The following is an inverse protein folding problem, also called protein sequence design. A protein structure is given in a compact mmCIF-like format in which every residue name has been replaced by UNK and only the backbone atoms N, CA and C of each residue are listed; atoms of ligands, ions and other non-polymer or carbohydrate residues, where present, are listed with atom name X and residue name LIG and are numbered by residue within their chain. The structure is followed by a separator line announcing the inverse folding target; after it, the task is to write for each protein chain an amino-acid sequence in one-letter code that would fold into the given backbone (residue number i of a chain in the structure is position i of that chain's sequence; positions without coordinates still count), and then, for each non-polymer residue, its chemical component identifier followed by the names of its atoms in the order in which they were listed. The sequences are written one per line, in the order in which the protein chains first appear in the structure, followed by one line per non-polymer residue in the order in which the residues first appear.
data_IF_941498975327
#
_entry.id   IF_941498975327
#
_cell.length_a   1.000
_cell.length_b   1.000
_cell.length_c   1.000
_cell.angle_alpha   90.00
_cell.angle_beta   90.00
_cell.angle_gamma   90.00
#
_symmetry.space_group_name_H-M   'P 1'
#
loop_
_entity.id
_entity.type
_entity.pdbx_description
1 polymer ?
#
# COMPACT_ATOMS: atom_id res chain seq x y z
N UNK A 1 -13.53 -19.12 35.07
CA UNK A 1 -13.85 -19.51 34.28
C UNK A 1 -15.23 -19.43 35.52
N UNK A 2 -16.15 -19.04 34.84
CA UNK A 2 -17.44 -18.24 35.38
C UNK A 2 -18.36 -19.34 34.74
N UNK A 3 -19.12 -20.44 35.64
CA UNK A 3 -19.95 -21.63 35.17
C UNK A 3 -21.23 -20.34 35.41
N UNK A 4 -21.78 -20.20 34.31
CA UNK A 4 -23.60 -19.55 34.39
C UNK A 4 -24.22 -20.49 34.56
N UNK A 5 -25.11 -21.00 35.54
CA UNK A 5 -26.24 -21.94 35.22
C UNK A 5 -27.26 -20.84 34.84
N UNK A 6 -27.91 -21.08 33.80
CA UNK A 6 -29.23 -20.64 33.89
C UNK A 6 -30.28 -21.84 34.01
N UNK A 7 -31.15 -21.13 35.12
CA UNK A 7 -32.38 -22.25 35.40
C UNK A 7 -33.69 -21.64 34.32
N UNK A 8 -34.01 -22.42 33.41
CA UNK A 8 -35.09 -21.82 32.93
C UNK A 8 -36.45 -22.48 33.25
N UNK A 9 -37.01 -21.32 33.60
CA UNK A 9 -38.68 -21.75 34.15
C UNK A 9 -39.44 -22.26 33.27
N UNK A 10 -40.22 -23.33 32.92
CA UNK A 10 -40.80 -23.80 31.98
C UNK A 10 -42.18 -22.51 31.32
N UNK A 11 -42.71 -22.11 30.80
CA UNK A 11 -43.93 -21.00 30.65
C UNK A 11 -43.07 -20.12 30.54
N UNK A 12 -42.56 -19.34 31.15
CA UNK A 12 -41.94 -17.77 31.45
C UNK A 12 -40.90 -17.57 31.02
N UNK A 13 -39.88 -18.31 30.09
CA UNK A 13 -39.22 -17.64 28.95
C UNK A 13 -39.08 -17.63 27.56
N UNK A 14 -39.33 -17.23 26.66
CA UNK A 14 -39.38 -17.80 25.55
C UNK A 14 -38.48 -17.45 24.16
N UNK A 15 -37.31 -16.84 24.89
CA UNK A 15 -36.16 -16.37 24.11
C UNK A 15 -35.06 -16.08 25.43
N UNK A 16 -34.13 -16.89 25.32
CA UNK A 16 -32.67 -16.79 25.92
C UNK A 16 -31.37 -15.75 25.09
N UNK A 17 -30.96 -15.03 25.48
CA UNK A 17 -29.94 -14.82 24.40
C UNK A 17 -28.67 -14.45 25.12
N UNK A 18 -27.78 -15.23 25.29
CA UNK A 18 -26.47 -15.50 25.70
C UNK A 18 -25.70 -14.55 25.00
N UNK A 19 -25.13 -13.26 24.86
CA UNK A 19 -23.71 -12.11 24.54
C UNK A 19 -22.60 -13.11 25.29
N UNK A 20 -22.03 -13.73 24.64
CA UNK A 20 -20.78 -13.97 25.30
C UNK A 20 -19.94 -12.91 24.89
N UNK A 21 -19.22 -12.61 26.04
CA UNK A 21 -18.28 -11.42 25.83
C UNK A 21 -17.04 -12.35 25.07
N UNK A 22 -17.04 -11.61 23.67
CA UNK A 22 -15.63 -11.62 22.88
C UNK A 22 -14.56 -12.13 23.63
N UNK A 23 -13.78 -13.18 23.57
CA UNK A 23 -12.22 -13.34 24.02
C UNK A 23 -11.05 -12.28 24.04
N UNK A 24 -10.69 -11.93 25.45
CA UNK A 24 -9.33 -11.24 24.56
C UNK A 24 -8.58 -11.39 23.49
N UNK A 25 -8.60 -12.96 23.20
CA UNK A 25 -7.68 -13.46 22.03
C UNK A 25 -8.45 -12.79 20.32
N UNK A 26 -9.78 -13.08 20.82
CA UNK A 26 -10.55 -12.52 19.52
C UNK A 26 -10.34 -10.92 19.22
N UNK A 27 -10.39 -10.06 20.39
CA UNK A 27 -10.21 -8.43 20.45
C UNK A 27 -8.49 -8.26 19.92
N UNK A 28 -8.00 -9.21 20.43
CA UNK A 28 -6.43 -8.67 20.00
C UNK A 28 -6.48 -9.23 18.47
N UNK A 29 -7.01 -10.29 18.33
CA UNK A 29 -7.00 -10.58 16.26
C UNK A 29 -7.57 -9.92 15.73
N UNK A 30 -8.74 -9.38 16.06
CA UNK A 30 -9.72 -8.44 15.17
C UNK A 30 -8.67 -6.93 15.24
N UNK A 31 -8.06 -6.57 16.28
CA UNK A 31 -7.44 -5.47 16.22
C UNK A 31 -6.27 -5.57 15.56
N UNK A 32 -5.21 -6.29 14.95
CA UNK A 32 -4.12 -6.91 14.27
C UNK A 32 -5.04 -7.07 12.78
N UNK A 33 -6.27 -7.59 12.31
CA UNK A 33 -6.42 -7.81 11.30
C UNK A 33 -7.15 -6.84 10.44
N UNK A 34 -7.57 -5.90 11.36
CA UNK A 34 -8.14 -4.27 10.80
C UNK A 34 -6.82 -3.69 10.59
N UNK A 35 -5.80 -3.55 11.34
CA UNK A 35 -4.51 -2.78 10.77
C UNK A 35 -3.97 -3.42 9.33
N UNK A 36 -3.51 -4.94 9.43
CA UNK A 36 -3.81 -5.33 8.26
C UNK A 36 -4.51 -5.32 7.29
N UNK A 37 -5.51 -5.31 7.40
CA UNK A 37 -6.12 -5.23 6.09
C UNK A 37 -6.20 -3.43 5.67
N UNK A 38 -6.00 -2.35 6.62
CA UNK A 38 -6.10 -0.73 6.33
C UNK A 38 -4.31 -0.61 5.58
N UNK A 39 -3.24 -1.38 6.13
CA UNK A 39 -2.71 -0.82 5.93
C UNK A 39 -2.45 -1.90 4.15
N UNK A 40 -2.44 -3.07 4.28
CA UNK A 40 -2.48 -3.76 2.59
C UNK A 40 -3.07 -2.54 1.62
N UNK A 41 -4.36 -2.31 1.72
CA UNK A 41 -5.25 -1.32 1.09
C UNK A 41 -4.39 -0.10 0.48
N UNK A 42 -3.61 0.76 2.03
CA UNK A 42 -2.80 1.65 1.64
C UNK A 42 -1.69 1.44 0.22
N UNK A 43 -0.90 0.16 0.98
CA UNK A 43 0.30 -0.33 0.19
C UNK A 43 -0.63 -1.13 -1.38
N UNK A 44 -1.47 -1.07 -1.31
CA UNK A 44 -1.93 -1.61 -2.66
C UNK A 44 -2.11 -0.77 -3.31
N UNK A 45 -2.68 0.45 -3.26
CA UNK A 45 -3.34 1.81 -4.00
C UNK A 45 -2.89 2.66 -3.42
N UNK A 46 -2.90 3.52 -2.52
CA UNK A 46 -1.62 4.56 -2.59
C UNK A 46 -0.29 4.51 -3.06
N UNK A 47 0.26 3.29 -3.16
CA UNK A 47 1.98 3.68 -3.67
C UNK A 47 1.90 3.92 -5.30
N UNK A 48 0.99 2.94 -5.94
CA UNK A 48 0.56 2.91 -7.30
C UNK A 48 0.60 4.37 -7.91
N UNK A 49 -0.54 4.71 -7.10
CA UNK A 49 -1.22 5.93 -7.48
C UNK A 49 -0.02 7.25 -7.34
N UNK A 50 0.71 7.18 -6.55
CA UNK A 50 1.47 8.05 -6.12
C UNK A 50 3.20 8.47 -7.37
N UNK A 51 2.81 6.94 -7.80
CA UNK A 51 3.71 6.65 -8.76
C UNK A 51 3.25 7.28 -10.24
N UNK A 52 2.37 7.01 -10.21
CA UNK A 52 1.66 7.25 -11.62
C UNK A 52 1.38 8.90 -11.65
N UNK A 53 1.36 9.69 -10.45
CA UNK A 53 0.73 11.01 -10.53
C UNK A 53 2.40 11.49 -10.86
N UNK A 54 3.84 11.14 -10.24
CA UNK A 54 4.95 11.10 -10.65
C UNK A 54 5.61 10.95 -11.83
N UNK A 55 4.64 10.03 -12.56
CA UNK A 55 5.50 9.52 -13.90
C UNK A 55 4.37 10.54 -14.78
N UNK A 56 3.06 11.52 -14.83
CA UNK A 56 2.54 12.44 -15.04
C UNK A 56 3.18 13.70 -15.09
N UNK A 57 3.69 14.15 -13.80
CA UNK A 57 4.45 15.22 -13.27
C UNK A 57 5.51 15.15 -14.03
N UNK A 58 6.29 14.30 -14.02
CA UNK A 58 7.65 14.25 -15.30
C UNK A 58 7.44 14.25 -16.59
N UNK A 59 6.62 13.79 -17.14
CA UNK A 59 5.99 14.24 -18.33
C UNK A 59 5.85 15.65 -18.75
N UNK A 60 5.07 15.93 -18.35
CA UNK A 60 4.94 17.64 -18.50
C UNK A 60 5.89 18.67 -18.38
N UNK A 61 6.86 18.03 -17.31
CA UNK A 61 7.85 19.04 -17.31
C UNK A 61 8.79 18.30 -18.19
N UNK A 62 9.43 17.52 -18.54
CA UNK A 62 10.35 16.83 -19.90
C UNK A 62 9.35 17.93 -21.03
N UNK A 63 8.09 17.73 -21.40
CA UNK A 63 7.66 18.34 -22.63
C UNK A 63 7.91 19.92 -22.09
N UNK A 64 7.77 20.50 -21.19
CA UNK A 64 8.42 22.33 -20.99
C UNK A 64 9.69 21.80 -20.87
N UNK A 65 10.77 21.22 -20.97
CA UNK A 65 11.86 21.27 -20.98
C UNK A 65 12.27 21.22 -22.66
N UNK A 66 11.95 20.35 -23.67
CA UNK A 66 11.94 20.06 -24.91
C UNK A 66 11.81 21.24 -25.71
N UNK A 67 9.86 21.59 -25.32
CA UNK A 67 9.79 22.81 -25.99
C UNK A 67 10.60 24.27 -25.76
N UNK A 68 11.60 24.50 -24.52
CA UNK A 68 12.26 25.28 -24.23
C UNK A 68 13.19 24.98 -24.99
N UNK A 69 13.82 23.98 -25.32
CA UNK A 69 15.41 23.59 -26.17
C UNK A 69 14.30 23.56 -27.68
N UNK A 70 13.61 23.37 -28.14
CA UNK A 70 12.94 23.97 -29.38
C UNK A 70 13.20 25.52 -29.80
N UNK A 71 12.60 26.07 -28.49
CA UNK A 71 12.56 27.68 -29.12
C UNK A 71 14.04 28.22 -29.70
N UNK A 72 14.89 27.56 -28.39
CA UNK A 72 16.49 28.13 -28.30
C UNK A 72 17.21 27.85 -29.84
N UNK A 73 16.39 26.78 -30.51
CA UNK A 73 17.22 26.15 -32.14
C UNK A 73 16.70 26.41 -32.66
N UNK A 74 15.37 27.08 -32.49
CA UNK A 74 14.62 27.80 -33.78
C UNK A 74 15.28 29.08 -33.81
N UNK A 75 15.55 29.98 -32.73
CA UNK A 75 16.06 31.16 -32.44
C UNK A 75 17.41 31.08 -33.17
N UNK A 76 18.42 30.40 -32.07
CA UNK A 76 19.44 29.69 -33.61
C UNK A 76 19.47 30.12 -34.80
N UNK A 77 18.54 29.25 -35.53
CA UNK A 77 18.71 29.24 -36.92
C UNK A 77 18.40 30.36 -37.20
N UNK A 78 16.69 30.85 -36.81
CA UNK A 78 16.32 32.29 -37.12
C UNK A 78 17.83 33.11 -37.33
N UNK A 79 18.57 33.36 -36.30
CA UNK A 79 19.81 34.15 -35.76
C UNK A 79 20.83 34.13 -36.94
N UNK A 80 21.06 32.47 -37.58
CA UNK A 80 22.55 32.47 -38.43
C UNK A 80 21.39 32.82 -39.90
N UNK A 81 20.29 32.88 -40.31
CA UNK A 81 19.75 32.88 -41.24
C UNK A 81 19.38 34.19 -41.84
N UNK A 82 19.14 35.27 -40.67
CA UNK A 82 19.24 36.80 -40.43
C UNK A 82 20.23 37.38 -40.89
N UNK A 83 19.95 38.33 -42.12
CA UNK A 83 20.63 39.55 -42.82
C UNK A 83 20.61 40.66 -42.09
N UNK A 84 19.17 40.94 -41.67
CA UNK A 84 19.10 41.86 -41.05
C UNK A 84 19.35 42.22 -39.81
N UNK A 85 19.97 43.69 -39.64
CA UNK A 85 20.60 43.98 -38.30
C UNK A 85 19.68 45.06 -37.31
N UNK A 86 18.26 45.16 -37.27
CA UNK A 86 17.39 45.40 -36.83
C UNK A 86 16.70 44.16 -35.91
N UNK A 87 16.11 43.15 -37.04
CA UNK A 87 16.14 41.77 -36.30
C UNK A 87 17.27 40.92 -35.81
N UNK A 88 18.40 41.02 -36.03
CA UNK A 88 19.07 40.55 -35.02
C UNK A 88 19.26 41.68 -34.17
N UNK A 89 19.33 42.54 -34.03
CA UNK A 89 19.12 43.03 -32.45
C UNK A 89 18.09 43.12 -31.67
N UNK A 90 16.65 43.02 -32.40
CA UNK A 90 15.61 42.01 -31.33
C UNK A 90 15.86 40.74 -31.00
N UNK A 91 16.69 39.99 -31.71
CA UNK A 91 16.57 38.69 -30.91
C UNK A 91 17.76 38.43 -30.02
N UNK A 92 18.74 39.55 -30.48
CA UNK A 92 19.99 39.39 -28.67
C UNK A 92 18.71 40.05 -27.79
N UNK A 93 18.02 40.84 -27.60
CA UNK A 93 17.98 42.26 -26.65
C UNK A 93 16.91 41.29 -25.85
N UNK A 94 16.09 40.53 -26.71
CA UNK A 94 14.33 39.98 -25.99
C UNK A 94 14.04 38.62 -26.55
N UNK A 95 14.19 37.88 -27.57
CA UNK A 95 13.69 36.87 -27.74
C UNK A 95 14.37 35.57 -27.12
N UNK A 96 16.01 35.80 -27.54
CA UNK A 96 17.27 34.90 -27.34
C UNK A 96 16.95 35.00 -25.52
N UNK A 97 17.22 35.88 -24.82
CA UNK A 97 17.37 36.07 -23.39
C UNK A 97 16.00 35.47 -22.70
N UNK A 98 14.64 35.60 -22.98
CA UNK A 98 13.41 34.73 -22.90
C UNK A 98 13.51 33.79 -22.85
N UNK A 99 14.14 33.13 -23.89
CA UNK A 99 14.12 31.45 -24.17
C UNK A 99 14.96 30.89 -22.83
N UNK A 100 16.39 31.65 -22.95
CA UNK A 100 17.43 31.67 -22.66
C UNK A 100 16.54 31.09 -20.48
N UNK A 101 16.10 31.95 -20.31
CA UNK A 101 15.16 32.43 -18.82
C UNK A 101 14.23 31.03 -18.72
N UNK A 102 13.16 30.65 -20.16
CA UNK A 102 12.33 29.67 -19.97
C UNK A 102 13.22 28.33 -19.59
N UNK A 103 14.27 28.28 -20.50
CA UNK A 103 15.07 26.95 -20.01
C UNK A 103 15.45 26.52 -19.19
N UNK A 104 16.18 28.07 -18.49
CA UNK A 104 16.49 27.68 -16.75
C UNK A 104 15.91 27.75 -16.10
N UNK A 105 14.12 27.84 -16.14
CA UNK A 105 13.36 27.48 -15.20
C UNK A 105 12.59 26.26 -15.53
N UNK A 106 12.86 25.72 -16.84
CA UNK A 106 12.44 24.26 -17.13
C UNK A 106 13.19 23.30 -16.26
N UNK A 107 14.40 23.51 -16.85
CA UNK A 107 15.49 22.11 -16.27
C UNK A 107 15.64 22.29 -14.86
N UNK A 108 15.55 23.07 -13.62
CA UNK A 108 15.24 21.92 -12.31
C UNK A 108 14.11 21.19 -12.02
N UNK A 109 13.09 22.04 -13.08
CA UNK A 109 11.27 21.18 -12.82
C UNK A 109 11.26 19.91 -13.38
N UNK A 110 12.96 19.48 -14.52
CA UNK A 110 12.78 18.50 -15.33
C UNK A 110 13.89 17.42 -14.44
N UNK A 111 14.45 17.73 -13.72
CA UNK A 111 15.46 17.08 -12.99
C UNK A 111 15.25 16.34 -11.84
N UNK A 112 14.08 17.46 -10.54
CA UNK A 112 13.39 17.42 -9.52
C UNK A 112 11.94 16.53 -10.02
N UNK A 113 11.28 16.47 -11.00
CA UNK A 113 10.33 15.57 -11.51
C UNK A 113 10.57 14.16 -11.90
N UNK A 114 12.31 14.10 -12.07
CA UNK A 114 13.35 12.73 -12.85
C UNK A 114 12.98 12.41 -11.89
N UNK A 115 14.19 12.95 -10.43
CA UNK A 115 14.05 12.49 -8.93
C UNK A 115 13.27 11.39 -8.24
N UNK A 116 11.90 12.82 -8.21
CA UNK A 116 10.88 12.27 -7.45
C UNK A 116 10.06 10.64 -8.36
N UNK A 117 9.90 11.07 -9.80
CA UNK A 117 10.04 9.49 -10.14
C UNK A 117 10.39 8.18 -10.03
N UNK A 118 11.52 8.52 -10.18
CA UNK A 118 12.94 7.65 -9.89
C UNK A 118 12.57 6.58 -7.92
N UNK A 119 12.58 7.76 -7.42
CA UNK A 119 12.40 7.75 -6.21
C UNK A 119 11.14 6.92 -5.87
N UNK A 120 9.79 7.41 -6.58
CA UNK A 120 8.50 6.97 -6.45
C UNK A 120 8.43 5.78 -6.63
N UNK A 121 9.17 5.16 -8.43
CA UNK A 121 9.01 3.85 -8.69
C UNK A 121 9.64 2.76 -8.28
N UNK A 122 11.12 3.31 -6.86
CA UNK A 122 11.91 2.32 -6.21
C UNK A 122 11.44 2.32 -4.89
N UNK A 123 10.01 3.24 -4.73
CA UNK A 123 9.24 2.53 -3.21
C UNK A 123 8.14 2.12 -3.60
N UNK A 124 7.54 2.03 -4.68
CA UNK A 124 6.91 1.06 -5.30
C UNK A 124 7.43 -0.10 -5.61
N UNK A 125 8.03 -0.29 -5.85
CA UNK A 125 9.06 -1.86 -6.17
C UNK A 125 9.01 -2.41 -4.78
N UNK A 126 10.07 -1.47 -3.93
CA UNK A 126 10.18 -1.93 -2.32
C UNK A 126 8.90 -2.52 -1.64
N UNK A 127 7.88 -1.96 -1.29
CA UNK A 127 6.52 -2.04 -1.35
C UNK A 127 5.82 -3.27 -1.70
N UNK A 128 6.00 -3.42 -3.19
CA UNK A 128 5.01 -5.02 -4.09
C UNK A 128 5.96 -6.07 -2.96
N UNK A 129 7.61 -5.48 -2.47
CA UNK A 129 8.67 -7.08 -2.72
C UNK A 129 8.31 -7.32 -1.36
N UNK A 130 7.92 -6.20 -0.16
CA UNK A 130 7.68 -6.06 1.16
C UNK A 130 6.00 -7.34 1.16
N UNK A 131 5.08 -6.36 0.51
CA UNK A 131 4.14 -7.20 0.23
C UNK A 131 3.94 -8.70 0.05
N UNK A 132 4.79 -9.26 -1.19
CA UNK A 132 4.50 -10.10 -1.43
C UNK A 132 5.04 -11.58 -0.33
N UNK A 133 5.95 -10.65 0.52
CA UNK A 133 5.91 -11.86 2.14
C UNK A 133 5.55 -11.47 3.13
N UNK A 134 4.60 -10.48 3.05
CA UNK A 134 3.75 -10.61 4.21
C UNK A 134 2.01 -11.12 4.37
N UNK A 135 2.07 -12.58 5.36
CA UNK A 135 1.33 -13.25 5.89
C UNK A 135 -0.23 -12.85 6.32
N UNK A 136 -1.18 -13.15 6.12
CA UNK A 136 -2.15 -12.75 7.23
C UNK A 136 -2.31 -13.09 8.57
N UNK A 137 -2.45 -12.12 8.88
CA UNK A 137 -2.68 -12.49 10.42
C UNK A 137 -3.49 -14.04 10.73
N UNK A 138 -2.96 -14.79 11.65
CA UNK A 138 -3.88 -16.44 11.58
C UNK A 138 -4.13 -16.45 13.26
N UNK A 139 -5.92 -16.50 13.30
CA UNK A 139 -6.18 -16.68 14.83
C UNK A 139 -5.64 -17.93 15.30
N UNK A 140 -4.89 -18.00 16.18
CA UNK A 140 -4.62 -18.98 17.06
C UNK A 140 -5.63 -18.86 18.44
N UNK A 141 -6.58 -20.04 18.24
CA UNK A 141 -7.12 -20.66 18.97
C UNK A 141 -6.09 -21.48 19.99
N UNK A 142 -5.94 -21.25 21.02
CA UNK A 142 -4.93 -21.88 22.47
C UNK A 142 -5.92 -22.81 22.80
N UNK A 143 -7.41 -22.55 22.94
CA UNK A 143 -8.10 -23.61 23.10
C UNK A 143 -8.17 -24.91 22.69
N UNK A 144 -8.51 -24.16 21.17
CA UNK A 144 -8.25 -25.59 20.10
C UNK A 144 -7.01 -26.39 20.11
N UNK A 145 -6.04 -25.97 20.44
CA UNK A 145 -5.09 -27.07 20.99
C UNK A 145 -5.18 -27.95 22.19
N UNK A 146 -5.95 -27.05 22.83
CA UNK A 146 -6.25 -28.21 24.05
C UNK A 146 -7.61 -29.13 23.77
N UNK A 147 -7.86 -28.93 22.66
CA UNK A 147 -9.50 -29.93 22.57
C UNK A 147 -9.24 -30.63 21.02
N UNK A 148 -8.15 -30.31 20.72
CA UNK A 148 -7.74 -31.17 19.86
C UNK A 148 -6.80 -32.37 19.82
N UNK A 149 -6.44 -32.29 20.60
CA UNK A 149 -5.99 -33.50 21.69
C UNK A 149 -7.17 -34.58 22.41
N UNK A 150 -8.40 -33.81 22.47
CA UNK A 150 -9.33 -35.03 23.14
C UNK A 150 -9.68 -36.18 21.90
N UNK A 151 -9.36 -36.95 21.94
CA UNK A 151 -9.75 -38.50 21.24
C UNK A 151 -10.61 -39.58 21.99
N UNK A 152 -11.91 -39.53 21.89
CA UNK A 152 -12.84 -40.63 22.05
C UNK A 152 -12.13 -41.96 21.70
N UNK A 153 -11.78 -43.14 22.31
CA UNK A 153 -11.30 -44.25 22.35
C UNK A 153 -12.68 -45.40 22.55
N UNK A 154 -13.01 -45.93 21.90
CA UNK A 154 -14.39 -46.85 22.11
C UNK A 154 -13.86 -48.11 22.15
N UNK A 155 -14.28 -49.04 23.40
CA UNK A 155 -13.88 -50.07 24.12
C UNK A 155 -15.17 -51.27 23.59
N UNK A 156 -14.53 -52.50 23.30
CA UNK A 156 -15.46 -53.62 22.95
C UNK A 156 -16.35 -53.30 23.08
N UNK A 157 -16.80 -53.13 24.70
CA UNK A 157 -18.03 -53.36 25.30
C UNK A 157 -19.34 -52.31 25.07
N UNK A 158 -18.47 -51.12 24.33
CA UNK A 158 -19.51 -49.94 23.90
C UNK A 158 -19.25 -48.75 25.00
N UNK A 159 -18.41 -48.98 26.42
CA UNK A 159 -17.76 -47.89 26.72
C UNK A 159 -16.77 -47.21 26.49
N UNK A 160 -16.32 -46.22 26.69
CA UNK A 160 -15.17 -45.58 25.95
C UNK A 160 -14.16 -44.83 27.19
N UNK A 161 -13.20 -44.32 26.77
CA UNK A 161 -12.05 -43.71 27.36
C UNK A 161 -11.71 -42.17 26.83
N UNK A 162 -11.98 -41.30 27.27
CA UNK A 162 -11.76 -40.37 26.66
C UNK A 162 -9.72 -39.56 27.19
N UNK A 163 -9.09 -39.94 25.72
CA UNK A 163 -7.69 -39.47 25.68
C UNK A 163 -7.43 -38.53 25.65
N UNK A 164 -6.40 -37.54 25.90
CA UNK A 164 -5.75 -36.89 25.62
C UNK A 164 -4.48 -36.85 25.31
N UNK A 165 -4.39 -36.62 23.82
CA UNK A 165 -3.37 -36.81 22.43
C UNK A 165 -2.47 -35.60 22.80
N UNK A 166 -1.18 -35.03 23.20
CA UNK A 166 -0.49 -34.20 23.17
C UNK A 166 0.30 -33.85 21.91
N UNK A 167 -0.12 -33.29 20.60
CA UNK A 167 0.38 -32.94 19.55
C UNK A 167 1.49 -32.23 19.44
N UNK A 168 2.59 -32.44 19.19
CA UNK A 168 3.69 -31.72 19.53
C UNK A 168 4.16 -31.24 17.93
N UNK A 169 3.83 -30.37 17.14
CA UNK A 169 4.37 -29.86 15.71
C UNK A 169 5.97 -29.93 15.76
N UNK A 170 6.59 -30.70 15.17
CA UNK A 170 7.92 -31.00 14.99
C UNK A 170 7.76 -29.97 13.86
N UNK A 171 9.12 -28.47 14.08
CA UNK A 171 9.44 -28.25 12.89
C UNK A 171 10.54 -28.68 11.98
#
# INVERSE_FOLDING_TARGET
MLDTTVLVKPGALNELRVQLRYSEEFIAYNKKAQRFGRDDRWLRYGTPVLAVGAAAWFGISTWKAVDAQQTINDLETTYNESANPARIADLKGQEIPEANRKLRQAAPSWLVSGGVLVASGAAWWYVKKVRAKRTPPVFEDKEKARFDGLVWMPDANGHGTWMAGLTIPLR
#
